data_IF_879211913454
#
_entry.id   IF_879211913454
#
_cell.length_a   1.000
_cell.length_b   1.000
_cell.length_c   1.000
_cell.angle_alpha   90.00
_cell.angle_beta   90.00
_cell.angle_gamma   90.00
#
_symmetry.space_group_name_H-M   'P 1'
#
loop_
_entity.id
_entity.type
_entity.pdbx_description
1 polymer ?
#
# COMPACT_ATOMS: atom_id res chain seq x y z
N UNK A 1 -27.59 -0.23 -13.41
CA UNK A 1 -28.41 -0.46 -14.32
C UNK A 1 -30.26 -0.02 -13.97
N UNK A 2 -31.04 0.42 -16.03
CA UNK A 2 -32.43 0.96 -15.33
C UNK A 2 -32.98 -0.05 -15.81
N UNK A 3 -34.21 -0.64 -15.24
CA UNK A 3 -34.99 -1.56 -15.05
C UNK A 3 -36.39 -0.64 -15.42
N UNK A 4 -36.98 -0.82 -16.77
CA UNK A 4 -38.45 -0.61 -16.50
C UNK A 4 -39.71 -1.80 -16.27
N UNK A 5 -40.36 -1.22 -16.00
CA UNK A 5 -40.93 -2.31 -14.96
C UNK A 5 -42.63 -2.26 -15.98
N UNK A 6 -43.02 -3.33 -16.23
CA UNK A 6 -44.30 -3.30 -16.82
C UNK A 6 -45.65 -2.67 -16.29
N UNK A 7 -45.20 -1.43 -15.57
CA UNK A 7 -46.15 -1.02 -14.63
C UNK A 7 -45.51 0.60 -15.18
N UNK A 8 -44.63 0.39 -15.55
CA UNK A 8 -44.17 1.56 -16.37
C UNK A 8 -42.96 2.25 -15.10
N UNK A 9 -43.15 1.36 -14.33
CA UNK A 9 -41.91 1.89 -12.97
C UNK A 9 -40.30 2.12 -13.44
N UNK A 10 -39.55 3.34 -12.61
CA UNK A 10 -38.57 2.72 -12.98
C UNK A 10 -37.83 2.89 -12.07
N UNK A 11 -36.67 1.57 -12.13
CA UNK A 11 -36.05 1.08 -11.05
C UNK A 11 -34.95 1.27 -11.23
N UNK A 12 -33.79 1.98 -10.09
CA UNK A 12 -32.30 2.06 -11.02
C UNK A 12 -31.23 1.40 -9.47
N UNK A 13 -31.08 0.00 -10.73
CA UNK A 13 -30.43 -0.59 -9.68
C UNK A 13 -29.09 -0.34 -9.22
N UNK A 14 -28.32 0.13 -8.45
CA UNK A 14 -26.86 0.55 -8.04
C UNK A 14 -26.27 -0.44 -7.90
N UNK A 15 -25.29 -1.12 -8.98
CA UNK A 15 -24.91 -2.40 -8.63
C UNK A 15 -23.41 -2.60 -8.07
N UNK A 16 -23.12 -1.37 -7.50
CA UNK A 16 -21.92 -0.73 -6.81
C UNK A 16 -21.98 -0.24 -5.05
N UNK A 17 -21.66 -0.93 -4.38
CA UNK A 17 -21.61 -0.41 -3.42
C UNK A 17 -20.71 1.04 -3.02
N UNK A 18 -22.13 1.60 -2.21
CA UNK A 18 -21.48 3.42 -2.89
C UNK A 18 -19.83 3.78 -2.06
N UNK A 19 -19.46 2.99 -0.97
CA UNK A 19 -18.24 2.68 -0.70
C UNK A 19 -17.93 1.45 -0.32
N UNK A 20 -16.97 0.86 -0.32
CA UNK A 20 -15.95 -0.39 0.10
C UNK A 20 -15.02 0.16 1.02
N UNK A 21 -15.06 -0.78 2.38
CA UNK A 21 -14.17 -0.83 3.27
C UNK A 21 -13.20 -1.50 3.14
N UNK A 22 -11.78 -0.74 2.33
CA UNK A 22 -10.43 -1.58 2.02
C UNK A 22 -9.46 -1.60 3.35
N UNK A 23 -9.17 -2.63 3.67
CA UNK A 23 -8.19 -2.67 5.03
C UNK A 23 -6.74 -1.59 4.41
N UNK A 24 -6.29 -1.40 5.22
CA UNK A 24 -4.77 -0.85 4.77
C UNK A 24 -4.55 -2.02 4.34
N UNK A 25 -2.84 -1.60 3.72
CA UNK A 25 -1.95 -2.61 3.25
C UNK A 25 -0.95 -2.67 4.44
N UNK A 26 -0.79 -4.09 4.44
CA UNK A 26 0.12 -5.12 5.73
C UNK A 26 1.44 -5.67 4.90
N UNK A 27 3.00 -4.86 5.71
CA UNK A 27 3.82 -5.36 5.05
C UNK A 27 3.87 -6.85 5.88
N UNK A 28 4.86 -7.71 4.88
CA UNK A 28 5.24 -8.89 5.19
C UNK A 28 6.55 -9.36 5.87
N UNK A 29 7.43 -8.66 4.78
CA UNK A 29 8.94 -8.51 4.97
C UNK A 29 9.53 -7.50 3.96
N UNK A 30 10.74 -7.39 4.15
CA UNK A 30 11.30 -5.88 3.79
C UNK A 30 12.94 -6.69 3.24
N UNK A 31 13.16 -5.96 1.63
CA UNK A 31 14.74 -7.20 1.57
C UNK A 31 15.30 -5.49 0.90
N UNK A 32 16.41 -5.71 0.56
CA UNK A 32 17.32 -5.06 -0.68
C UNK A 32 17.61 -5.10 -1.65
N UNK A 33 17.67 -6.45 -1.76
CA UNK A 33 18.42 -7.34 -3.23
C UNK A 33 17.10 -8.29 -4.15
N UNK A 34 16.13 -8.35 -3.76
CA UNK A 34 15.37 -8.96 -4.16
C UNK A 34 15.45 -10.46 -3.68
N UNK A 35 16.39 -10.69 -3.35
CA UNK A 35 16.34 -12.47 -2.86
C UNK A 35 16.29 -12.49 -1.37
N UNK A 36 16.97 -12.22 -0.30
CA UNK A 36 17.07 -12.37 0.78
C UNK A 36 16.15 -11.38 1.66
N UNK A 37 15.08 -11.70 2.80
CA UNK A 37 13.89 -10.79 3.04
C UNK A 37 13.95 -11.42 4.43
N UNK A 38 13.78 -10.14 5.32
CA UNK A 38 13.81 -10.07 6.68
C UNK A 38 11.88 -9.78 6.64
N UNK A 39 11.46 -10.99 7.45
CA UNK A 39 9.93 -10.77 7.71
C UNK A 39 9.86 -9.82 9.08
N UNK A 40 8.68 -9.16 9.33
CA UNK A 40 8.21 -7.96 9.70
C UNK A 40 7.47 -8.27 11.07
N UNK A 41 8.07 -8.87 12.12
CA UNK A 41 7.56 -9.14 12.95
C UNK A 41 6.76 -8.11 14.10
N UNK A 42 5.38 -7.98 14.08
CA UNK A 42 4.02 -7.31 14.54
C UNK A 42 3.66 -7.49 16.27
N UNK A 43 4.74 -8.76 16.84
CA UNK A 43 4.30 -9.03 18.14
C UNK A 43 5.54 -8.40 18.35
N UNK A 44 6.51 -8.09 17.86
CA UNK A 44 7.72 -7.17 19.01
C UNK A 44 7.16 -5.67 19.38
N UNK A 45 6.92 -5.24 20.48
CA UNK A 45 6.68 -4.24 20.87
C UNK A 45 7.47 -3.14 21.75
N UNK A 46 7.59 -1.76 21.20
CA UNK A 46 8.46 -1.40 22.71
C UNK A 46 7.31 -0.71 23.52
N UNK A 47 7.58 -0.63 24.54
CA UNK A 47 6.98 0.23 25.73
C UNK A 47 7.51 1.07 25.53
N UNK A 48 6.40 2.66 25.81
CA UNK A 48 6.80 3.86 25.84
C UNK A 48 5.65 4.26 26.79
N UNK A 49 6.20 5.87 27.13
CA UNK A 49 5.48 6.07 28.36
C UNK A 49 3.67 6.18 27.72
N UNK A 50 3.19 6.18 26.41
CA UNK A 50 2.14 6.51 25.82
C UNK A 50 1.21 5.15 25.88
N UNK A 51 1.96 3.93 26.01
CA UNK A 51 1.72 2.71 25.56
C UNK A 51 2.62 1.70 25.44
N UNK A 52 2.29 0.36 25.05
CA UNK A 52 2.99 -1.02 23.93
C UNK A 52 2.81 -0.23 22.49
N UNK A 53 3.61 -0.31 21.97
CA UNK A 53 3.80 -0.20 20.28
C UNK A 53 4.13 -0.96 19.45
N UNK A 54 3.89 -1.42 18.41
CA UNK A 54 4.71 -2.28 17.67
C UNK A 54 5.85 -1.45 17.49
N UNK A 55 7.44 -2.56 17.75
CA UNK A 55 8.32 -1.95 17.04
C UNK A 55 8.61 -1.57 15.68
N UNK A 56 8.81 -0.61 14.90
CA UNK A 56 8.46 -0.34 13.61
C UNK A 56 9.80 -0.99 13.03
N UNK A 57 10.13 -1.75 12.14
CA UNK A 57 11.16 -1.93 11.53
C UNK A 57 11.95 -1.05 11.06
N UNK A 58 13.25 -1.19 11.59
CA UNK A 58 14.28 0.29 10.89
C UNK A 58 15.08 -0.55 9.63
N UNK A 59 14.60 -0.15 8.50
CA UNK A 59 14.86 -1.23 7.10
C UNK A 59 16.22 0.03 6.96
N UNK A 60 17.54 -0.52 6.71
CA UNK A 60 18.79 0.53 6.08
C UNK A 60 18.36 0.51 4.69
N UNK A 61 18.83 1.61 3.96
CA UNK A 61 18.70 1.50 2.47
C UNK A 61 19.82 2.89 2.08
N UNK A 62 20.92 2.24 1.41
CA UNK A 62 21.83 3.28 0.78
C UNK A 62 21.27 3.96 -0.17
N UNK A 63 21.95 5.11 -0.98
CA UNK A 63 21.53 6.17 -2.05
C UNK A 63 20.96 5.61 -3.21
N UNK A 64 21.41 4.40 -3.93
CA UNK A 64 21.24 3.79 -5.07
C UNK A 64 20.51 2.58 -4.65
N UNK A 65 20.14 2.02 -3.19
CA UNK A 65 19.70 0.65 -3.31
C UNK A 65 18.35 0.93 -3.15
N UNK A 66 17.95 -0.39 -4.27
CA UNK A 66 16.67 -1.15 -3.72
C UNK A 66 15.77 -1.07 -2.84
N UNK A 67 14.79 -0.48 -2.13
CA UNK A 67 13.94 -1.35 -1.49
C UNK A 67 12.98 -2.02 -1.98
N UNK A 68 12.91 -3.62 -1.37
CA UNK A 68 12.13 -4.20 -1.61
C UNK A 68 10.95 -5.08 -0.53
N UNK A 69 9.78 -5.07 -0.92
CA UNK A 69 8.79 -4.88 0.25
C UNK A 69 7.68 -5.57 0.17
N UNK A 70 7.61 -7.18 0.24
CA UNK A 70 5.76 -8.07 0.29
C UNK A 70 5.08 -7.33 1.09
N UNK A 71 4.27 -7.41 0.72
CA UNK A 71 2.93 -7.13 0.84
C UNK A 71 1.48 -8.05 1.15
N UNK A 72 0.65 -7.86 1.77
CA UNK A 72 -0.36 -8.59 1.48
C UNK A 72 -1.45 -7.68 0.55
N UNK A 73 -1.99 -8.19 -0.70
CA UNK A 73 -2.75 -7.28 -1.13
C UNK A 73 -3.61 -6.79 -0.45
N UNK A 74 -4.49 -5.90 -0.49
CA UNK A 74 -5.97 -5.10 0.23
C UNK A 74 -7.05 -5.88 -0.06
N UNK A 75 -8.21 -6.02 1.46
CA UNK A 75 -9.05 -7.07 1.56
C UNK A 75 -10.35 -6.03 1.47
N UNK A 76 -11.40 -6.54 0.54
CA UNK A 76 -13.05 -5.62 0.98
C UNK A 76 -13.60 -7.16 1.54
N UNK A 77 -14.66 -6.69 2.20
CA UNK A 77 -15.74 -7.63 2.72
C UNK A 77 -16.33 -7.98 0.86
N UNK A 78 -17.13 -8.81 1.90
CA UNK A 78 -17.73 -9.44 0.28
C UNK A 78 -19.20 -8.84 0.41
N UNK A 79 -19.50 -8.78 -0.81
CA UNK A 79 -20.96 -7.43 -1.42
C UNK A 79 -21.69 -8.72 -1.41
N UNK A 80 -23.20 -8.36 -1.82
CA UNK A 80 -24.57 -8.98 -2.09
C UNK A 80 -24.33 -9.51 -3.21
N UNK A 81 -24.21 -11.02 -3.59
CA UNK A 81 -24.07 -11.87 -4.48
C UNK A 81 -22.74 -12.75 -4.61
N UNK A 82 -21.60 -12.15 -3.59
CA UNK A 82 -20.34 -12.53 -3.67
C UNK A 82 -20.66 -14.15 -2.93
N UNK A 83 -19.86 -14.87 -3.10
CA UNK A 83 -19.57 -16.34 -2.78
C UNK A 83 -18.68 -16.25 -1.14
N UNK A 84 -17.74 -15.31 -1.28
CA UNK A 84 -16.54 -15.18 -0.17
C UNK A 84 -17.10 -14.27 1.27
N UNK A 85 -16.16 -14.66 1.97
CA UNK A 85 -16.57 -13.24 3.24
C UNK A 85 -15.58 -12.31 2.81
N UNK A 86 -14.29 -12.28 2.69
CA UNK A 86 -13.52 -11.37 1.82
C UNK A 86 -13.37 -11.68 0.35
N UNK A 87 -12.40 -10.38 0.12
CA UNK A 87 -11.78 -10.46 -1.32
C UNK A 87 -10.62 -9.47 -1.19
N UNK A 88 -9.63 -10.31 -1.71
CA UNK A 88 -8.27 -10.00 -2.64
C UNK A 88 -8.72 -8.81 -3.52
N UNK A 89 -8.17 -7.66 -3.43
CA UNK A 89 -8.46 -6.44 -4.23
C UNK A 89 -7.34 -6.64 -5.68
N UNK A 90 -7.83 -6.37 -6.75
CA UNK A 90 -6.99 -6.37 -8.13
C UNK A 90 -6.82 -4.60 -8.31
N UNK A 91 -5.69 -4.74 -8.88
CA UNK A 91 -5.26 -3.19 -9.51
C UNK A 91 -4.98 -2.03 -9.08
N UNK A 92 -4.72 -2.55 -7.44
CA UNK A 92 -4.19 -1.16 -6.68
C UNK A 92 -2.89 -0.38 -6.85
N UNK A 93 -3.02 0.98 -7.16
CA UNK A 93 -1.45 1.76 -7.23
C UNK A 93 -1.30 1.95 -5.87
N UNK A 94 0.25 1.47 -5.94
CA UNK A 94 1.26 1.83 -5.02
C UNK A 94 1.80 2.83 -4.70
N UNK A 95 2.15 3.93 -4.03
CA UNK A 95 3.14 5.35 -4.16
C UNK A 95 3.67 5.62 -2.80
N UNK A 96 4.87 5.53 -2.87
CA UNK A 96 5.94 6.02 -1.53
C UNK A 96 5.51 8.17 -1.95
N UNK A 97 5.02 8.23 -0.46
CA UNK A 97 5.03 9.71 -0.37
C UNK A 97 5.70 10.46 0.72
N UNK A 98 6.61 11.18 1.12
CA UNK A 98 6.88 11.46 2.03
C UNK A 98 6.37 12.87 2.37
N UNK A 99 5.85 13.00 2.57
CA UNK A 99 4.87 14.74 3.04
C UNK A 99 5.54 15.23 4.12
N UNK A 100 6.27 14.72 5.24
CA UNK A 100 6.93 15.12 6.55
C UNK A 100 8.18 15.71 6.39
N UNK A 101 8.58 16.18 5.96
CA UNK A 101 9.92 17.29 5.25
C UNK A 101 9.72 18.43 5.05
N UNK A 102 10.94 18.91 5.30
CA UNK A 102 11.22 20.89 5.32
C UNK A 102 12.68 20.87 4.30
N UNK A 103 13.16 20.78 3.08
CA UNK A 103 11.87 20.89 2.22
C UNK A 103 11.13 19.23 2.22
N UNK A 104 9.99 19.47 1.80
CA UNK A 104 8.96 17.77 1.72
C UNK A 104 9.43 17.25 0.35
N UNK A 105 9.71 16.07 -0.14
CA UNK A 105 9.19 16.07 -1.12
C UNK A 105 8.39 15.42 -1.55
N UNK A 106 7.43 14.99 -0.68
CA UNK A 106 5.79 14.29 -1.23
C UNK A 106 5.86 13.90 -1.97
N UNK A 107 4.90 12.79 -2.83
CA UNK A 107 4.67 12.07 -3.47
C UNK A 107 5.52 11.74 -4.56
N UNK A 108 6.21 10.85 -4.61
CA UNK A 108 6.72 10.51 -5.73
C UNK A 108 6.32 9.59 -6.87
N UNK A 109 5.57 10.03 -7.58
CA UNK A 109 4.90 9.50 -8.61
C UNK A 109 5.83 8.32 -9.45
N UNK A 110 7.49 9.05 -9.89
CA UNK A 110 8.17 8.17 -10.75
C UNK A 110 7.97 6.46 -9.75
N UNK A 111 7.52 6.39 -8.54
CA UNK A 111 7.70 5.12 -7.87
C UNK A 111 6.53 4.29 -7.52
N UNK A 112 5.55 4.95 -8.37
CA UNK A 112 4.28 4.18 -8.69
C UNK A 112 4.25 2.84 -9.33
N UNK A 113 3.38 1.81 -8.31
CA UNK A 113 3.60 0.39 -8.87
C UNK A 113 2.14 0.06 -8.81
N UNK A 114 1.82 -0.30 -10.03
CA UNK A 114 0.46 -0.93 -10.01
C UNK A 114 0.49 -2.40 -10.12
N UNK A 115 -0.42 -3.11 -9.68
CA UNK A 115 -0.80 -4.54 -8.88
C UNK A 115 -1.45 -5.32 -10.30
N UNK A 116 -0.36 -5.56 -11.58
CA UNK A 116 -1.00 -5.83 -12.31
C UNK A 116 -1.31 -7.76 -12.53
N UNK A 117 -1.18 -8.24 -11.64
CA UNK A 117 -0.76 -9.84 -11.53
C UNK A 117 -2.46 -9.85 -10.86
N UNK A 118 -3.05 -9.29 -10.16
CA UNK A 118 -3.86 -9.66 -10.35
C UNK A 118 -5.21 -9.04 -10.56
N UNK A 119 -5.69 -9.80 -11.52
CA UNK A 119 -6.42 -8.58 -12.68
C UNK A 119 -7.88 -8.56 -12.31
N UNK A 120 -8.55 -9.32 -11.10
CA UNK A 120 -9.94 -9.58 -10.86
C UNK A 120 -10.00 -9.61 -9.78
N UNK A 121 -11.05 -9.21 -8.31
CA UNK A 121 -10.98 -9.07 -7.04
C UNK A 121 -11.43 -10.93 -6.96
N UNK A 122 -10.59 -11.45 -6.16
CA UNK A 122 -10.60 -12.76 -6.17
C UNK A 122 -10.97 -12.78 -4.51
N UNK A 123 -11.77 -14.21 -4.09
CA UNK A 123 -12.27 -14.84 -2.53
C UNK A 123 -11.05 -15.29 -2.04
N UNK A 124 -10.50 -14.61 -0.68
CA UNK A 124 -9.85 -15.07 0.12
C UNK A 124 -9.27 -16.19 0.00
N UNK A 125 -7.83 -17.11 -0.22
CA UNK A 125 -7.22 -18.24 0.26
C UNK A 125 -6.75 -17.89 1.72
N UNK A 126 -7.04 -18.32 2.54
CA UNK A 126 -6.65 -18.13 4.37
C UNK A 126 -5.47 -19.35 4.31
N UNK A 127 -5.51 -19.97 3.43
CA UNK A 127 -3.99 -21.10 3.56
C UNK A 127 -2.76 -20.64 2.64
N UNK A 128 -3.54 -19.81 1.58
CA UNK A 128 -2.13 -19.27 0.72
C UNK A 128 -2.48 -17.52 0.68
N UNK A 129 -2.45 -16.80 1.39
CA UNK A 129 -2.93 -15.51 1.18
C UNK A 129 -2.60 -14.66 -0.09
N UNK A 130 -3.00 -13.61 -0.63
CA UNK A 130 -2.49 -13.07 -1.83
C UNK A 130 -1.58 -11.82 -1.15
N UNK A 131 -0.33 -12.22 -1.94
CA UNK A 131 1.29 -11.06 -2.05
C UNK A 131 1.40 -10.74 -3.36
N UNK A 132 2.17 -9.09 -2.87
CA UNK A 132 2.48 -8.35 -3.84
C UNK A 132 4.06 -8.15 -3.88
N UNK A 133 4.58 -7.37 -4.22
CA UNK A 133 6.17 -7.03 -4.45
C UNK A 133 6.34 -5.42 -4.63
N UNK A 134 6.53 -4.94 -3.79
CA UNK A 134 6.83 -3.18 -4.74
C UNK A 134 8.40 -3.12 -4.56
N UNK A 135 8.67 -2.41 -5.45
CA UNK A 135 10.16 -1.86 -5.54
C UNK A 135 10.85 -1.11 -5.57
N UNK A 136 11.23 -0.32 -4.68
CA UNK A 136 11.43 1.61 -4.61
C UNK A 136 13.03 1.76 -4.77
N UNK A 137 13.60 2.48 -5.81
CA UNK A 137 14.43 3.05 -5.88
C UNK A 137 14.66 4.89 -5.12
N UNK A 138 14.56 4.56 -3.71
CA UNK A 138 14.24 5.53 -3.10
C UNK A 138 14.70 6.98 -3.26
N UNK A 139 15.72 6.40 -2.90
CA UNK A 139 16.71 7.63 -3.18
C UNK A 139 17.93 8.15 -4.35
N UNK A 140 17.59 6.77 -5.51
CA UNK A 140 17.82 7.64 -7.23
C UNK A 140 16.36 8.22 -7.63
N UNK A 141 15.34 8.01 -7.21
CA UNK A 141 13.88 8.54 -8.05
C UNK A 141 13.29 9.26 -7.03
N UNK A 142 12.96 9.59 -5.96
CA UNK A 142 12.60 10.60 -4.88
C UNK A 142 13.33 11.63 -4.80
N UNK A 143 14.37 11.22 -4.22
CA UNK A 143 15.54 12.43 -3.61
C UNK A 143 16.31 13.00 -5.30
N UNK A 144 16.80 14.41 -5.15
CA UNK A 144 17.96 14.94 -5.99
C UNK A 144 16.95 14.59 -7.10
N UNK A 145 16.26 14.47 -7.80
CA UNK A 145 15.35 14.57 -8.77
C UNK A 145 14.56 15.83 -9.02
N UNK A 146 14.05 16.27 -10.26
CA UNK A 146 13.27 17.00 -10.41
C UNK A 146 11.74 16.48 -9.72
N UNK A 147 10.42 17.68 -9.70
CA UNK A 147 10.73 18.74 -9.97
C UNK A 147 11.45 19.37 -8.53
N UNK A 148 11.71 18.53 -7.56
CA UNK A 148 12.10 19.37 -5.91
C UNK A 148 13.27 19.35 -5.71
N UNK A 149 14.18 18.30 -6.33
CA UNK A 149 15.35 18.15 -6.54
C UNK A 149 16.02 18.36 -4.75
N UNK A 150 15.77 18.02 -3.74
CA UNK A 150 15.55 17.62 -2.80
C UNK A 150 16.73 16.71 -2.62
N UNK A 151 17.68 16.71 -1.24
CA UNK A 151 18.96 16.06 -0.92
C UNK A 151 18.49 15.02 -0.22
N UNK A 152 18.83 13.80 -0.60
CA UNK A 152 18.72 12.33 0.62
C UNK A 152 19.64 12.58 1.69
N UNK A 153 19.55 12.70 3.24
CA UNK A 153 20.23 12.99 3.61
C UNK A 153 20.36 11.88 5.03
N UNK A 154 21.31 11.43 5.29
CA UNK A 154 21.45 10.21 6.57
C UNK A 154 20.91 10.13 7.62
N UNK A 155 20.20 9.52 8.18
CA UNK A 155 19.14 9.02 9.14
C UNK A 155 17.70 8.59 9.12
N UNK A 156 16.85 8.58 10.36
CA UNK A 156 15.44 8.02 9.65
C UNK A 156 14.76 8.72 9.17
N UNK A 157 13.39 8.06 8.32
CA UNK A 157 12.87 9.08 7.38
C UNK A 157 11.07 7.90 7.74
N UNK A 158 10.20 8.75 7.56
CA UNK A 158 9.04 8.14 7.22
C UNK A 158 8.44 8.15 6.27
N UNK A 159 8.19 7.24 5.59
CA UNK A 159 7.53 7.28 4.37
C UNK A 159 6.07 6.42 4.50
N UNK A 160 5.19 7.28 3.96
CA UNK A 160 3.63 6.78 4.01
C UNK A 160 3.54 6.33 2.03
N UNK A 161 3.41 5.17 2.26
CA UNK A 161 2.76 4.07 1.36
C UNK A 161 0.97 4.76 0.78
N UNK A 162 0.88 5.35 0.04
CA UNK A 162 -0.51 5.80 -0.84
C UNK A 162 -0.63 4.60 -1.29
N UNK A 163 -2.19 4.26 -1.10
CA UNK A 163 -3.11 3.14 -1.88
C UNK A 163 -3.95 3.64 -2.39
N UNK A 164 -4.53 3.56 -3.91
CA UNK A 164 -5.24 4.05 -4.49
C UNK A 164 -6.35 2.91 -5.39
N UNK A 165 -7.01 2.93 -5.05
CA UNK A 165 -8.11 2.00 -5.82
C UNK A 165 -8.65 2.22 -7.10
N UNK A 166 -8.19 1.60 -8.69
CA UNK A 166 -8.79 1.60 -9.67
C UNK A 166 -9.98 2.12 -10.11
N UNK A 167 -11.01 2.45 -8.90
CA UNK A 167 -12.24 2.48 -9.49
C UNK A 167 -12.51 3.91 -8.32
N UNK A 168 -13.89 4.32 -8.40
CA UNK A 168 -14.20 5.35 -7.11
C UNK A 168 -13.61 4.75 -6.00
N UNK A 169 -13.29 5.78 -5.32
CA UNK A 169 -12.78 5.10 -3.46
C UNK A 169 -12.01 5.81 -3.05
N UNK A 170 -11.83 5.84 -1.74
CA UNK A 170 -10.98 6.33 -0.77
C UNK A 170 -9.88 6.04 -0.82
N UNK A 171 -8.50 6.56 -0.76
CA UNK A 171 -7.38 6.53 -0.30
C UNK A 171 -6.78 6.03 1.19
N UNK A 172 -6.16 4.90 0.97
CA UNK A 172 -5.40 4.50 2.13
C UNK A 172 -3.74 4.82 2.36
N UNK A 173 -3.29 5.18 3.11
CA UNK A 173 -1.89 5.35 3.11
C UNK A 173 -1.48 4.32 4.92
N UNK A 174 -0.16 3.89 4.61
CA UNK A 174 0.43 3.02 5.56
C UNK A 174 1.51 3.70 5.81
N UNK A 175 2.68 3.73 7.42
CA UNK A 175 3.67 4.34 7.13
C UNK A 175 4.64 3.11 7.46
N UNK A 176 6.09 3.60 7.24
CA UNK A 176 6.88 2.57 7.07
C UNK A 176 7.97 3.82 6.94
N UNK A 177 9.12 3.33 8.20
CA UNK A 177 10.18 4.01 8.68
C UNK A 177 11.70 3.69 7.65
N UNK A 178 12.72 3.93 7.28
CA UNK A 178 13.06 3.29 6.64
C UNK A 178 14.74 4.20 7.36
N UNK A 179 15.90 3.76 6.93
CA UNK A 179 17.36 4.59 7.80
C UNK A 179 18.25 4.67 6.88
N UNK A 180 18.06 5.85 6.34
CA UNK A 180 19.08 6.39 4.87
C UNK A 180 21.13 6.21 5.60
N UNK A 181 21.51 4.59 5.47
CA UNK A 181 22.49 4.74 5.87
C UNK A 181 23.87 5.15 4.58
N UNK A 182 24.55 5.72 5.00
CA UNK A 182 25.60 6.38 4.06
C UNK A 182 26.74 5.48 3.69
#
# INVERSE_FOLDING_TARGET
MKVETEDGKNYEFTSSAGFVFVTHPMFIAYGNDGVNYTNIDYSATIQSPEGARINEPTINVGPAQTLWLKVYRPQRLAIDGETGTFYDLAGFKFTPDIPNGNPSVGKCDALTSTDLEMKTDTPINTADPSTMTLKWDIGAKCYSVPPKNIAWAPGPADFDIQVEPSGPGGNSAQKIRITYVS
#
